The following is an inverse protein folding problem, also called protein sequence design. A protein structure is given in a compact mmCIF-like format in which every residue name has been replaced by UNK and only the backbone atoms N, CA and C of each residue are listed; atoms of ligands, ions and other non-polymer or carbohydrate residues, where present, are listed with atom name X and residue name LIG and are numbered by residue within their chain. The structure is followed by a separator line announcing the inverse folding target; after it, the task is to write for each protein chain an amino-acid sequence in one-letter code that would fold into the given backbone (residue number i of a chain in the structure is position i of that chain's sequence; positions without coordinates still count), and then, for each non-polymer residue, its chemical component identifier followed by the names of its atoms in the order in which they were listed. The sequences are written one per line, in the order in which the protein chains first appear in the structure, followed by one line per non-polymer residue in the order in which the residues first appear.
data_IF_155795524607
#
_entry.id   IF_155795524607
#
_cell.length_a   1.000
_cell.length_b   1.000
_cell.length_c   1.000
_cell.angle_alpha   90.00
_cell.angle_beta   90.00
_cell.angle_gamma   90.00
#
_symmetry.space_group_name_H-M   'P 1'
#
loop_
_entity.id
_entity.type
_entity.pdbx_description
1 polymer ?
#
# COMPACT_ATOMS: atom_id res chain seq x y z
N UNK A 1 13.74 27.07 14.03
CA UNK A 1 12.40 26.16 13.18
C UNK A 1 12.22 25.14 13.51
N UNK A 2 11.18 24.09 13.88
CA UNK A 2 11.29 23.02 14.64
C UNK A 2 11.02 22.06 12.69
N UNK A 3 11.48 20.86 13.12
CA UNK A 3 11.35 19.78 11.95
C UNK A 3 10.57 18.94 13.25
N UNK A 4 9.32 18.87 12.10
CA UNK A 4 8.47 17.66 13.04
C UNK A 4 8.96 16.25 12.66
N UNK A 5 9.52 15.39 13.61
CA UNK A 5 9.91 14.29 14.15
C UNK A 5 9.43 13.08 14.36
N UNK A 6 9.27 11.86 13.37
CA UNK A 6 8.54 10.64 14.17
C UNK A 6 9.67 9.97 15.09
N UNK A 7 9.35 9.46 15.97
CA UNK A 7 10.00 8.67 17.02
C UNK A 7 10.72 7.68 15.97
N UNK A 8 11.97 7.31 16.44
CA UNK A 8 12.76 6.16 15.88
C UNK A 8 11.40 4.62 16.11
N UNK A 9 10.90 4.33 17.03
CA UNK A 9 10.12 3.17 17.15
C UNK A 9 9.39 3.24 16.56
N UNK A 10 8.34 4.58 15.86
CA UNK A 10 7.22 4.65 15.47
C UNK A 10 8.05 4.18 13.93
N UNK A 11 9.06 5.07 13.27
CA UNK A 11 9.14 4.65 11.98
C UNK A 11 10.06 2.99 12.29
N UNK A 12 10.12 2.23 12.49
CA UNK A 12 10.73 1.13 12.87
C UNK A 12 9.35 0.23 12.77
N UNK A 13 8.21 0.94 13.53
CA UNK A 13 7.14 -0.21 13.44
C UNK A 13 6.29 0.48 11.98
N UNK A 14 6.68 1.34 11.15
CA UNK A 14 5.65 1.27 10.36
C UNK A 14 6.31 0.51 8.90
N UNK A 15 7.89 0.45 9.08
CA UNK A 15 8.44 0.06 8.01
C UNK A 15 8.06 -1.97 7.87
N UNK A 16 8.07 -2.57 9.16
CA UNK A 16 7.86 -3.70 9.27
C UNK A 16 5.92 -4.13 9.32
N UNK A 17 5.39 -3.20 9.69
CA UNK A 17 3.93 -2.99 8.82
C UNK A 17 3.78 -2.83 7.84
N UNK A 18 4.42 -2.51 6.52
CA UNK A 18 4.59 -2.20 5.28
C UNK A 18 4.90 -3.59 4.28
N UNK A 19 6.19 -4.19 5.45
CA UNK A 19 6.79 -5.17 4.57
C UNK A 19 5.39 -6.55 5.28
N UNK A 20 5.05 -6.45 5.99
CA UNK A 20 3.54 -7.23 6.37
C UNK A 20 2.55 -7.33 5.63
N UNK A 21 1.84 -6.20 5.47
CA UNK A 21 1.35 -5.97 4.46
C UNK A 21 1.33 -6.03 2.92
N UNK A 22 2.65 -5.73 2.68
CA UNK A 22 2.96 -6.18 0.87
C UNK A 22 3.34 -7.14 0.80
N UNK A 23 3.16 -8.26 2.08
CA UNK A 23 3.98 -9.76 1.65
C UNK A 23 2.41 -10.57 1.68
N UNK A 24 1.60 -9.89 2.51
CA UNK A 24 -0.07 -10.46 2.37
C UNK A 24 -0.17 -10.14 1.17
N UNK A 25 -0.64 -8.89 0.50
CA UNK A 25 -1.04 -8.85 -0.87
C UNK A 25 0.13 -9.37 -1.90
N UNK A 26 1.28 -9.59 -1.88
CA UNK A 26 1.51 -10.82 -2.61
C UNK A 26 1.59 -11.90 -2.98
N UNK A 27 1.08 -12.77 -1.90
CA UNK A 27 1.05 -13.86 -1.45
C UNK A 27 -0.56 -14.37 -1.79
N UNK A 28 -1.35 -13.01 -2.56
CA UNK A 28 -2.42 -13.39 -2.51
C UNK A 28 -3.58 -13.68 -1.46
N UNK A 29 -3.21 -13.20 -0.22
CA UNK A 29 -4.08 -13.33 1.09
C UNK A 29 -4.71 -11.81 1.36
N UNK A 30 -5.88 -11.56 0.60
CA UNK A 30 -6.06 -10.24 -0.12
C UNK A 30 -7.10 -10.01 1.60
N UNK A 31 -7.87 -10.62 2.08
CA UNK A 31 -8.49 -10.45 3.28
C UNK A 31 -7.80 -10.07 4.89
N UNK A 32 -6.31 -10.96 4.97
CA UNK A 32 -5.52 -10.43 5.76
C UNK A 32 -5.09 -8.97 5.18
N UNK A 33 -4.38 -8.40 3.79
CA UNK A 33 -4.05 -7.52 3.32
C UNK A 33 -5.40 -6.10 3.81
N UNK A 34 -6.96 -6.00 3.92
CA UNK A 34 -7.72 -5.37 3.97
C UNK A 34 -7.68 -5.08 5.40
N UNK A 35 -7.74 -6.36 6.57
CA UNK A 35 -7.77 -6.24 7.66
C UNK A 35 -6.45 -5.40 8.02
N UNK A 36 -5.30 -4.76 7.31
CA UNK A 36 -4.20 -3.66 7.55
C UNK A 36 -4.82 -2.27 7.37
N UNK A 37 -6.16 -1.99 6.90
CA UNK A 37 -6.89 -1.05 6.89
C UNK A 37 -7.50 -1.02 7.99
N UNK A 38 -8.35 0.54 8.57
CA UNK A 38 -9.59 0.57 9.03
C UNK A 38 -10.60 -0.02 8.25
N UNK A 39 -11.69 -0.28 9.20
CA UNK A 39 -13.05 -0.95 8.67
C UNK A 39 -13.87 0.08 7.95
N UNK A 40 -13.15 1.32 7.72
CA UNK A 40 -14.33 2.07 6.67
C UNK A 40 -12.84 2.66 6.05
N UNK A 41 -11.26 2.24 5.84
CA UNK A 41 -10.43 2.24 5.02
C UNK A 41 -10.75 2.57 4.02
N UNK A 42 -10.24 3.47 2.48
CA UNK A 42 -9.86 3.67 1.39
C UNK A 42 -8.89 3.17 0.55
N UNK A 43 -8.59 2.54 -0.91
CA UNK A 43 -7.86 2.27 -1.74
C UNK A 43 -8.14 2.84 -2.49
N UNK A 44 -7.41 3.71 -3.16
CA UNK A 44 -7.48 4.18 -4.86
C UNK A 44 -6.18 4.04 -5.37
N UNK A 45 -6.41 3.75 -6.75
CA UNK A 45 -4.81 2.91 -6.72
C UNK A 45 -4.70 4.20 -8.03
N UNK A 46 -5.54 5.04 -8.50
CA UNK A 46 -4.98 6.48 -9.25
C UNK A 46 -6.17 7.58 -8.76
N UNK A 47 -6.14 8.48 -8.96
CA UNK A 47 -6.69 10.07 -8.79
C UNK A 47 -7.72 9.68 -9.42
N UNK A 48 -7.93 9.28 -10.77
CA UNK A 48 -9.25 9.05 -11.70
C UNK A 48 -10.23 7.97 -11.56
N UNK A 49 -9.28 6.93 -10.36
CA UNK A 49 -10.21 6.34 -9.90
C UNK A 49 -11.14 5.99 -8.72
N UNK A 50 -12.05 5.26 -9.39
CA UNK A 50 -13.22 4.88 -8.03
C UNK A 50 -13.00 4.32 -6.77
N UNK A 51 -12.75 4.71 -5.85
CA UNK A 51 -12.13 4.02 -4.23
C UNK A 51 -12.81 3.23 -4.06
N UNK A 52 -11.64 1.90 -3.81
CA UNK A 52 -12.70 0.96 -2.84
C UNK A 52 -12.84 1.29 -1.43
N UNK A 53 -13.74 1.44 -0.60
CA UNK A 53 -14.34 2.10 0.45
C UNK A 53 -14.47 0.35 1.51
N UNK A 54 -13.76 0.38 2.79
CA UNK A 54 -14.14 -0.83 3.53
C UNK A 54 -13.09 -1.62 3.47
N UNK A 55 -13.56 -2.69 4.29
CA UNK A 55 -12.10 -3.81 3.69
C UNK A 55 -13.15 -5.11 2.78
N UNK A 56 -14.29 -5.15 2.79
CA UNK A 56 -14.85 -5.77 1.50
C UNK A 56 -14.95 -5.27 0.40
N UNK A 57 -14.95 -3.77 0.49
CA UNK A 57 -14.68 -3.17 -0.82
C UNK A 57 -13.48 -3.45 -1.55
N UNK A 58 -12.14 -3.60 -0.53
CA UNK A 58 -10.47 -3.47 -0.87
C UNK A 58 -11.11 -5.03 -0.84
N UNK A 59 -11.15 -5.88 -0.69
CA UNK A 59 -11.27 -7.38 -1.03
C UNK A 59 -11.53 -7.66 -2.04
N UNK A 60 -13.16 -7.32 -2.73
CA UNK A 60 -13.28 -7.54 -3.90
C UNK A 60 -12.70 -6.68 -4.83
N UNK A 61 -11.91 -5.57 -4.58
CA UNK A 61 -11.24 -5.06 -6.14
C UNK A 61 -10.08 -6.02 -6.14
N UNK A 62 -9.36 -6.47 -5.01
CA UNK A 62 -8.29 -7.05 -5.39
C UNK A 62 -8.78 -8.47 -6.28
N UNK A 63 -9.72 -8.95 -5.54
CA UNK A 63 -10.23 -10.19 -6.29
C UNK A 63 -10.53 -10.08 -8.05
N UNK A 64 -11.25 -9.01 -8.16
CA UNK A 64 -11.31 -8.33 -9.46
C UNK A 64 -9.96 -8.16 -10.35
N UNK A 65 -8.83 -7.71 -10.01
CA UNK A 65 -7.81 -7.53 -10.18
C UNK A 65 -6.79 -8.93 -10.58
N UNK A 66 -6.75 -9.58 -9.64
CA UNK A 66 -6.45 -10.73 -9.81
C UNK A 66 -6.71 -11.69 -11.07
N UNK A 67 -8.63 -11.84 -11.29
CA UNK A 67 -9.01 -12.55 -12.04
C UNK A 67 -8.77 -12.20 -13.60
N UNK A 68 -8.21 -10.77 -13.56
CA UNK A 68 -7.57 -10.90 -15.38
C UNK A 68 -6.22 -11.63 -15.47
N UNK A 69 -5.85 -12.18 -14.37
CA UNK A 69 -4.71 -12.89 -14.60
C UNK A 69 -4.89 -14.55 -14.29
N UNK A 70 -5.66 -14.96 -14.39
CA UNK A 70 -6.16 -16.62 -14.26
C UNK A 70 -5.46 -17.38 -15.13
N UNK A 71 -5.35 -16.88 -16.26
CA UNK A 71 -5.14 -17.24 -17.65
C UNK A 71 -3.25 -17.25 -18.09
N UNK A 72 -2.88 -16.04 -17.12
CA UNK A 72 -1.65 -15.73 -17.31
C UNK A 72 -1.18 -15.57 -15.89
N UNK A 73 -0.54 -16.35 -14.89
CA UNK A 73 -0.22 -16.43 -13.90
C UNK A 73 0.89 -15.48 -13.37
N UNK A 74 0.95 -14.72 -12.50
CA UNK A 74 2.29 -13.51 -12.71
C UNK A 74 2.51 -13.98 -11.32
N UNK A 75 3.97 -13.62 -10.32
CA UNK A 75 4.13 -13.33 -8.94
C UNK A 75 4.42 -11.39 -9.22
N UNK A 76 4.11 -11.39 -8.28
CA UNK A 76 4.27 -9.72 -8.49
C UNK A 76 5.13 -9.86 -6.77
N UNK A 77 5.88 -8.56 -6.57
CA UNK A 77 6.47 -7.73 -5.20
C UNK A 77 6.62 -6.41 -5.52
N UNK A 78 6.21 -6.30 -3.98
CA UNK A 78 5.71 -5.13 -4.08
C UNK A 78 7.10 -4.91 -3.38
N UNK A 79 7.63 -3.33 -3.85
CA UNK A 79 9.06 -2.79 -3.34
C UNK A 79 8.09 -1.87 -2.90
N UNK A 80 8.12 -1.15 -1.60
CA UNK A 80 7.82 -0.23 -0.75
C UNK A 80 9.24 0.51 0.37
N UNK A 81 9.44 1.34 -0.64
CA UNK A 81 11.23 2.43 -0.07
C UNK A 81 11.10 3.84 0.14
N UNK A 82 11.83 3.99 0.71
CA UNK A 82 11.35 5.71 0.81
C UNK A 82 11.16 6.34 1.66
N UNK A 83 10.03 5.57 2.85
CA UNK A 83 9.13 6.01 3.42
C UNK A 83 9.17 7.41 4.05
N UNK A 84 8.78 7.93 4.12
CA UNK A 84 8.46 9.58 4.52
C UNK A 84 7.48 9.71 5.70
N UNK A 85 7.63 9.92 6.59
CA UNK A 85 6.32 9.96 7.56
C UNK A 85 6.48 11.75 8.18
N UNK A 86 5.51 12.28 8.15
CA UNK A 86 4.89 13.38 9.15
C UNK A 86 3.73 13.20 9.67
N UNK A 87 3.76 13.70 11.04
CA UNK A 87 2.52 13.51 11.98
C UNK A 87 1.43 14.77 11.59
N UNK A 88 -0.03 14.11 11.84
CA UNK A 88 -0.95 15.32 11.29
C UNK A 88 -1.20 15.55 12.72
N UNK A 89 -2.24 17.08 12.35
CA UNK A 89 -2.63 17.32 13.71
C UNK A 89 -3.71 16.71 14.82
N UNK A 90 -4.12 15.11 13.86
CA UNK A 90 -5.15 14.42 14.81
C UNK A 90 -4.58 13.33 15.42
N UNK A 91 -3.04 13.23 15.85
CA UNK A 91 -2.28 12.22 15.64
C UNK A 91 -2.48 10.54 14.97
N UNK A 92 -2.43 11.07 13.32
CA UNK A 92 -2.39 10.32 12.30
C UNK A 92 -1.11 10.94 11.67
N UNK A 93 -0.30 9.77 11.02
CA UNK A 93 0.96 9.75 10.56
C UNK A 93 0.17 10.04 8.56
N UNK A 94 0.57 11.12 8.13
CA UNK A 94 0.90 11.22 6.35
C UNK A 94 1.94 10.77 6.21
N UNK A 95 1.90 9.42 5.72
CA UNK A 95 3.11 8.79 4.75
C UNK A 95 3.19 8.87 2.97
N UNK A 96 4.39 9.16 2.58
CA UNK A 96 4.63 9.04 1.69
C UNK A 96 5.91 8.30 1.29
N UNK A 97 5.67 7.18 0.04
CA UNK A 97 6.18 5.97 -0.18
C UNK A 97 6.55 5.35 -1.27
N UNK A 98 7.50 5.14 -2.24
CA UNK A 98 7.96 5.02 -3.11
C UNK A 98 7.51 3.87 -3.46
N UNK A 99 6.74 3.67 -4.52
CA UNK A 99 6.72 2.13 -4.58
C UNK A 99 6.86 1.47 -6.23
N UNK A 100 7.79 0.13 -6.32
CA UNK A 100 8.07 -0.23 -7.44
C UNK A 100 7.78 -1.75 -7.31
N UNK A 101 6.92 -2.27 -8.45
CA UNK A 101 6.34 -3.75 -8.33
C UNK A 101 7.39 -4.11 -9.39
N UNK A 102 7.46 -5.49 -9.00
CA UNK A 102 8.44 -6.35 -10.18
C UNK A 102 7.41 -7.36 -10.19
N UNK A 103 7.48 -7.95 -11.50
CA UNK A 103 6.51 -9.02 -11.92
C UNK A 103 6.89 -9.93 -12.59
N UNK A 104 7.21 -11.31 -12.32
CA UNK A 104 7.83 -12.53 -12.92
C UNK A 104 6.49 -13.42 -13.23
N UNK A 105 6.99 -14.09 -14.67
CA UNK A 105 5.68 -14.97 -14.97
C UNK A 105 6.89 -16.09 -14.98
N UNK A 106 6.32 -17.75 -14.73
CA UNK A 106 6.60 -18.65 -14.58
C UNK A 106 8.11 -19.14 -15.34
N UNK A 107 9.28 -19.25 -15.05
CA UNK A 107 10.54 -19.36 -15.75
C UNK A 107 10.45 -18.03 -16.36
N UNK A 108 10.37 -17.03 -16.30
CA UNK A 108 10.60 -15.44 -17.13
C UNK A 108 11.17 -14.83 -16.08
N UNK A 109 12.03 -13.50 -16.90
CA UNK A 109 12.81 -12.76 -16.02
C UNK A 109 11.81 -11.58 -15.40
N UNK A 110 12.64 -11.14 -14.13
CA UNK A 110 11.69 -10.33 -13.77
C UNK A 110 11.73 -9.28 -14.55
N UNK A 111 10.50 -7.96 -14.51
CA UNK A 111 9.99 -7.50 -15.22
C UNK A 111 9.79 -6.27 -14.11
N UNK A 112 10.29 -4.76 -14.52
CA UNK A 112 9.84 -3.80 -13.90
C UNK A 112 8.94 -2.52 -13.92
N UNK A 113 8.03 -2.51 -13.19
CA UNK A 113 6.79 -1.59 -13.51
C UNK A 113 5.48 -1.88 -13.02
N UNK A 114 4.48 -1.06 -12.78
CA UNK A 114 4.91 0.33 -13.13
C UNK A 114 5.50 0.98 -11.77
N UNK A 115 6.06 2.30 -11.38
CA UNK A 115 6.23 2.83 -10.83
C UNK A 115 5.80 3.65 -10.34
N UNK A 116 5.47 3.86 -9.23
CA UNK A 116 4.51 4.78 -8.13
C UNK A 116 5.01 5.59 -7.13
N UNK A 117 4.12 6.12 -6.59
CA UNK A 117 4.19 6.87 -4.73
C UNK A 117 2.87 6.84 -4.46
N UNK A 118 3.28 6.51 -3.44
CA UNK A 118 1.82 5.88 -2.17
C UNK A 118 2.07 6.90 -1.57
N UNK A 119 0.52 7.36 -1.19
CA UNK A 119 -0.05 8.49 -0.68
C UNK A 119 -0.31 7.58 0.50
N UNK A 120 -0.34 7.30 1.73
CA UNK A 120 -1.07 7.17 2.68
C UNK A 120 -0.99 7.88 4.18
N UNK A 121 -2.74 7.77 4.58
CA UNK A 121 -2.97 8.24 5.96
C UNK A 121 -2.63 7.33 7.15
N UNK A 122 -2.14 7.38 8.08
CA UNK A 122 -1.25 5.75 8.61
C UNK A 122 -2.34 6.18 10.38
N UNK A 123 -2.88 5.63 11.13
CA UNK A 123 -3.97 5.71 12.25
C UNK A 123 -2.22 5.16 13.28
N UNK A 124 -1.98 5.33 14.26
CA UNK A 124 -1.20 4.17 15.50
C UNK A 124 -2.24 3.50 16.34
N UNK A 125 -2.26 2.81 16.66
CA UNK A 125 -3.52 2.28 18.04
C UNK A 125 -2.52 1.62 18.59
N UNK A 126 -3.15 1.13 19.68
CA UNK A 126 -2.46 0.22 20.85
C UNK A 126 -1.84 -1.53 20.32
N UNK A 127 -3.09 -1.54 19.05
CA UNK A 127 -2.73 -2.72 18.39
C UNK A 127 -1.94 -2.77 17.30
N UNK A 128 -1.19 -1.61 16.90
CA UNK A 128 -0.21 -1.48 15.98
C UNK A 128 -0.65 -0.51 14.86
N UNK A 129 -0.61 -0.38 13.35
CA UNK A 129 -0.31 0.46 12.24
C UNK A 129 -1.44 -0.22 11.94
N UNK A 130 -2.37 0.30 11.38
CA UNK A 130 -3.54 0.36 10.55
C UNK A 130 -3.32 1.82 9.25
N UNK A 131 -3.83 1.51 8.05
CA UNK A 131 -3.67 2.37 7.12
C UNK A 131 -5.25 3.12 7.17
N UNK A 132 -5.55 3.90 7.03
CA UNK A 132 -6.39 4.99 7.06
C UNK A 132 -7.14 5.09 5.69
N UNK A 133 -6.75 5.66 4.71
CA UNK A 133 -6.72 5.69 3.39
C UNK A 133 -5.24 5.20 2.46
N UNK A 134 -5.07 4.91 1.70
CA UNK A 134 -4.25 5.05 0.35
C UNK A 134 -4.59 5.24 -0.92
N UNK A 135 -3.88 6.37 -2.02
CA UNK A 135 -3.85 6.99 -2.79
C UNK A 135 -2.56 6.44 -3.61
N UNK A 136 -2.79 5.73 -5.04
CA UNK A 136 -1.31 5.45 -5.64
C UNK A 136 -1.59 6.15 -6.76
N UNK A 137 -0.44 6.86 -6.78
CA UNK A 137 0.04 8.08 -7.94
C UNK A 137 0.82 6.97 -9.27
N UNK A 138 0.91 7.17 -10.36
CA UNK A 138 1.93 6.22 -11.34
C UNK A 138 3.03 7.64 -11.95
N UNK A 139 3.68 7.03 -12.15
CA UNK A 139 4.60 7.89 -12.72
C UNK A 139 4.32 8.31 -14.15
N UNK A 140 3.91 6.89 -14.97
CA UNK A 140 3.62 6.99 -16.26
C UNK A 140 2.32 7.71 -16.20
N UNK A 141 1.89 8.14 -15.80
CA UNK A 141 0.12 8.82 -15.99
C UNK A 141 0.87 10.50 -15.63
N UNK A 142 1.79 10.81 -14.98
CA UNK A 142 1.90 12.60 -14.95
C UNK A 142 2.36 12.85 -15.92
N UNK A 143 1.24 14.06 -15.66
CA UNK A 143 0.72 14.99 -16.95
C UNK A 143 1.65 16.00 -17.23
#
# INVERSE_FOLDING_TARGET
MSVSTVRPDVYAQVQHFYARQMQALDAGRFADYANTFTEDGTFQHSPGAQPAVGRAGIVAELERFHERFADDPVQRRHWFNHVALEPLPDGSLSSTVYALIVTVRPGGTPKIGPSCVVHDVLEITEEGVLTRSRLVTHDQEAA
#
